data_IF_590845286104
#
_entry.id   IF_590845286104
#
_cell.length_a   1.000
_cell.length_b   1.000
_cell.length_c   1.000
_cell.angle_alpha   90.00
_cell.angle_beta   90.00
_cell.angle_gamma   90.00
#
_symmetry.space_group_name_H-M   'P 1'
#
loop_
_entity.id
_entity.type
_entity.pdbx_description
1 polymer ?
#
# COMPACT_ATOMS: atom_id res chain seq x y z
N UNK A 1 -48.09 33.33 64.32
CA UNK A 1 -47.89 32.67 62.73
C UNK A 1 -46.47 32.08 62.30
N UNK A 2 -46.87 30.33 62.36
CA UNK A 2 -45.56 29.80 61.90
C UNK A 2 -45.56 29.85 60.39
N UNK A 3 -44.08 30.37 60.19
CA UNK A 3 -43.14 30.13 58.97
C UNK A 3 -42.16 28.28 58.67
N UNK A 4 -43.24 27.00 58.14
CA UNK A 4 -42.58 26.41 57.85
C UNK A 4 -41.30 26.53 56.43
N UNK A 5 -39.75 26.58 56.62
CA UNK A 5 -39.34 26.25 55.86
C UNK A 5 -38.30 25.49 55.59
N UNK A 6 -38.97 24.71 54.06
CA UNK A 6 -38.80 23.49 53.82
C UNK A 6 -37.63 23.67 53.21
N UNK A 7 -36.50 22.46 53.03
CA UNK A 7 -34.94 22.82 53.01
C UNK A 7 -35.40 21.11 51.84
N UNK A 8 -35.38 21.51 50.34
CA UNK A 8 -35.00 20.30 49.90
C UNK A 8 -34.13 20.07 49.55
N UNK A 9 -33.56 18.90 49.97
CA UNK A 9 -32.60 18.26 49.14
C UNK A 9 -32.71 17.48 47.87
N UNK A 10 -31.87 18.39 46.73
CA UNK A 10 -31.84 17.57 45.55
C UNK A 10 -30.40 16.92 45.26
N UNK A 11 -31.08 15.79 45.54
CA UNK A 11 -29.94 14.71 45.10
C UNK A 11 -29.60 14.53 43.55
N UNK A 12 -28.44 15.67 43.54
CA UNK A 12 -28.10 15.11 41.82
C UNK A 12 -27.73 13.57 41.38
N UNK A 13 -28.19 13.24 41.09
CA UNK A 13 -27.43 11.31 40.52
C UNK A 13 -26.36 12.25 39.52
N UNK A 14 -25.48 12.10 39.41
CA UNK A 14 -23.85 12.12 38.36
C UNK A 14 -24.44 10.78 37.64
N UNK A 15 -24.29 11.08 36.28
CA UNK A 15 -24.55 9.55 35.54
C UNK A 15 -23.14 8.99 35.67
N UNK A 16 -23.20 8.01 36.25
CA UNK A 16 -21.45 7.06 35.98
C UNK A 16 -21.11 6.31 34.75
N UNK A 17 -21.11 7.56 33.75
CA UNK A 17 -21.00 6.96 32.42
C UNK A 17 -19.19 7.45 31.77
N UNK A 18 -18.21 7.32 32.83
CA UNK A 18 -16.92 7.62 32.82
C UNK A 18 -16.15 6.54 32.74
N UNK A 19 -17.15 5.32 32.70
CA UNK A 19 -15.77 4.12 33.55
C UNK A 19 -14.93 3.51 32.75
N UNK A 20 -15.34 3.75 30.94
CA UNK A 20 -14.18 2.77 30.10
C UNK A 20 -13.03 3.42 29.70
N UNK A 21 -13.41 4.90 29.66
CA UNK A 21 -12.31 5.76 29.03
C UNK A 21 -11.16 5.89 29.67
N UNK A 22 -11.71 5.88 30.80
CA UNK A 22 -10.39 5.84 32.00
C UNK A 22 -9.16 5.04 32.13
N UNK A 23 -8.88 3.49 31.67
CA UNK A 23 -8.48 2.30 31.62
C UNK A 23 -7.58 2.93 30.36
N UNK A 24 -8.66 3.15 29.15
CA UNK A 24 -7.93 3.08 27.80
C UNK A 24 -7.00 4.74 28.04
N UNK A 25 -7.41 5.35 28.66
CA UNK A 25 -6.63 6.40 28.49
C UNK A 25 -5.45 6.21 29.51
N UNK A 26 -5.29 5.85 30.14
CA UNK A 26 -4.42 4.82 31.41
C UNK A 26 -3.25 4.54 30.51
N UNK A 27 -3.76 3.65 29.70
CA UNK A 27 -2.92 2.61 29.00
C UNK A 27 -1.95 3.20 27.93
N UNK A 28 -3.29 3.97 27.05
CA UNK A 28 -2.18 4.69 26.44
C UNK A 28 -1.10 5.59 26.55
N UNK A 29 -1.22 6.74 28.27
CA UNK A 29 -0.22 7.34 28.28
C UNK A 29 0.96 6.78 28.59
N UNK A 30 0.74 5.30 28.83
CA UNK A 30 2.27 4.60 29.54
C UNK A 30 2.69 3.80 28.59
N UNK A 31 1.71 3.54 27.37
CA UNK A 31 2.34 2.08 26.22
C UNK A 31 2.29 3.01 24.83
N UNK A 32 1.44 4.37 24.32
CA UNK A 32 1.59 4.99 23.28
C UNK A 32 2.97 5.56 22.59
N UNK A 33 3.49 4.40 21.54
CA UNK A 33 5.02 5.24 21.02
C UNK A 33 5.92 4.52 21.93
N UNK A 34 5.66 3.48 22.82
CA UNK A 34 6.59 3.19 23.43
C UNK A 34 7.53 1.93 22.40
N UNK A 35 8.91 1.37 23.05
CA UNK A 35 9.19 0.13 21.81
C UNK A 35 9.48 -0.95 23.06
N UNK A 36 8.89 -1.98 22.04
CA UNK A 36 9.07 -3.48 22.60
C UNK A 36 9.80 -4.23 22.10
N UNK A 37 9.85 -5.43 22.98
CA UNK A 37 10.09 -6.53 22.14
C UNK A 37 9.11 -7.80 22.44
N UNK A 38 9.21 -8.74 21.38
CA UNK A 38 8.18 -9.55 21.24
C UNK A 38 8.45 -10.53 22.03
N UNK A 39 7.91 -11.15 23.70
CA UNK A 39 8.12 -12.33 23.87
C UNK A 39 7.32 -13.65 23.14
N UNK A 40 6.82 -13.44 22.57
CA UNK A 40 5.94 -14.66 21.56
C UNK A 40 6.10 -14.42 20.22
N UNK A 41 6.30 -15.48 19.16
CA UNK A 41 6.16 -15.42 18.16
C UNK A 41 4.96 -14.64 17.56
N UNK A 42 5.12 -14.48 16.69
CA UNK A 42 3.68 -13.20 15.80
C UNK A 42 4.33 -13.82 14.32
N UNK A 43 3.16 -13.32 13.50
CA UNK A 43 2.58 -13.55 12.01
C UNK A 43 2.39 -12.14 11.68
N UNK A 44 2.35 -11.47 10.18
CA UNK A 44 2.28 -10.41 9.27
C UNK A 44 2.31 -10.71 7.89
N UNK A 45 1.19 -10.39 7.37
CA UNK A 45 1.40 -10.88 5.70
C UNK A 45 1.95 -8.97 4.82
N UNK A 46 2.57 -8.02 5.93
CA UNK A 46 3.70 -7.25 5.42
C UNK A 46 2.75 -6.63 4.45
N UNK A 47 1.65 -6.02 4.45
CA UNK A 47 0.42 -5.34 3.06
C UNK A 47 0.80 -4.44 3.56
N UNK A 48 1.24 -3.40 4.79
CA UNK A 48 0.99 -2.29 4.96
C UNK A 48 -0.21 -2.43 6.09
N UNK A 49 -1.00 -3.23 6.37
CA UNK A 49 -1.89 -3.38 7.03
C UNK A 49 -1.65 -4.33 8.34
N UNK A 50 -2.12 -4.27 9.30
CA UNK A 50 -1.79 -4.77 10.93
C UNK A 50 -2.31 -6.24 10.92
N UNK A 51 -1.89 -7.04 10.79
CA UNK A 51 -2.13 -8.94 10.64
C UNK A 51 -2.39 -9.30 12.60
N UNK A 52 -4.01 -9.77 12.59
CA UNK A 52 -4.09 -10.36 13.70
C UNK A 52 -3.59 -10.93 14.27
N UNK A 53 -2.89 -11.48 15.69
CA UNK A 53 -2.50 -12.12 16.13
C UNK A 53 -3.01 -12.72 17.68
N UNK A 54 -3.86 -13.44 17.42
CA UNK A 54 -4.55 -13.73 18.77
C UNK A 54 -4.06 -14.57 20.03
N UNK A 55 -3.91 -14.20 21.12
CA UNK A 55 -3.07 -14.47 22.00
C UNK A 55 -3.56 -15.22 23.06
N UNK A 56 -3.56 -15.93 23.65
CA UNK A 56 -3.67 -17.06 24.79
C UNK A 56 -3.02 -18.23 25.34
N UNK A 57 -2.76 -17.47 26.34
CA UNK A 57 -1.48 -17.98 27.55
C UNK A 57 -0.17 -17.82 26.16
N UNK A 58 0.41 -18.66 25.97
CA UNK A 58 1.42 -18.93 25.10
C UNK A 58 1.23 -19.39 23.95
N UNK A 59 0.11 -19.39 23.46
CA UNK A 59 -0.40 -20.09 22.25
C UNK A 59 -0.79 -18.35 21.46
N UNK A 60 -0.76 -18.76 19.82
CA UNK A 60 -0.95 -16.92 19.29
C UNK A 60 -1.56 -18.16 17.98
N UNK A 61 -2.51 -17.63 17.39
CA UNK A 61 -3.30 -17.88 16.30
C UNK A 61 -3.46 -16.88 15.67
N UNK A 62 -2.78 -16.49 14.05
CA UNK A 62 -2.70 -16.10 12.76
C UNK A 62 -2.90 -16.38 11.49
N UNK A 63 -2.94 -15.77 10.90
CA UNK A 63 -2.98 -16.25 9.84
C UNK A 63 -2.08 -15.46 8.29
N UNK A 64 -1.85 -14.97 9.14
CA UNK A 64 -0.12 -13.94 8.63
C UNK A 64 0.67 -14.84 7.85
N UNK A 65 0.88 -14.68 6.75
CA UNK A 65 2.29 -14.99 5.86
C UNK A 65 3.57 -15.38 6.41
N UNK A 66 3.96 -14.21 6.98
CA UNK A 66 5.25 -14.53 7.66
C UNK A 66 5.05 -14.78 8.96
N UNK A 67 5.99 -15.41 9.52
CA UNK A 67 6.35 -15.81 10.62
C UNK A 67 7.19 -14.77 10.95
N UNK A 68 7.19 -14.57 12.50
CA UNK A 68 8.91 -13.67 13.48
C UNK A 68 8.86 -14.05 14.35
N UNK A 69 10.09 -15.15 15.14
CA UNK A 69 10.03 -15.32 16.09
C UNK A 69 9.79 -14.22 17.28
N UNK A 70 9.85 -14.99 18.66
CA UNK A 70 10.33 -14.03 19.72
C UNK A 70 11.56 -13.10 19.67
N UNK A 71 11.38 -12.64 20.21
CA UNK A 71 12.34 -10.86 20.36
C UNK A 71 12.49 -10.11 19.54
N UNK A 72 11.50 -10.03 18.92
CA UNK A 72 11.43 -8.82 17.65
C UNK A 72 11.42 -7.50 18.17
N UNK A 73 11.68 -6.93 17.79
CA UNK A 73 12.14 -5.73 18.03
C UNK A 73 10.88 -4.60 17.78
N UNK A 74 10.18 -3.71 18.45
CA UNK A 74 8.69 -3.35 17.16
C UNK A 74 8.61 -1.87 18.71
N UNK A 75 7.76 -1.01 17.72
CA UNK A 75 6.97 0.48 18.20
C UNK A 75 5.63 0.41 18.28
N UNK A 76 5.02 0.59 19.74
CA UNK A 76 3.93 0.63 19.71
C UNK A 76 2.70 1.32 19.41
N UNK A 77 2.23 1.65 18.07
CA UNK A 77 1.28 2.40 17.33
C UNK A 77 -0.04 2.90 18.07
N UNK A 78 -0.33 1.97 18.64
CA UNK A 78 -1.99 2.14 19.06
C UNK A 78 -2.26 0.76 20.16
N UNK A 79 -2.93 1.25 21.30
CA UNK A 79 -3.17 -0.01 22.36
C UNK A 79 -4.94 0.59 22.39
N UNK A 80 -5.61 -0.44 22.21
CA UNK A 80 -7.12 -0.47 22.42
C UNK A 80 -7.42 -1.41 22.93
N UNK A 81 -8.26 -0.98 24.68
CA UNK A 81 -8.73 -2.25 25.99
C UNK A 81 -9.61 -2.36 25.35
N UNK A 82 -10.38 -3.38 25.24
CA UNK A 82 -11.95 -4.28 24.96
C UNK A 82 -12.18 -4.72 26.01
N UNK A 83 -13.54 -5.30 25.92
CA UNK A 83 -13.78 -5.67 27.35
C UNK A 83 -13.30 -7.17 28.12
N UNK A 84 -12.46 -7.75 27.25
CA UNK A 84 -11.87 -9.45 27.57
C UNK A 84 -10.47 -9.35 26.98
N UNK A 85 -10.02 -8.37 26.32
CA UNK A 85 -8.66 -8.50 25.52
C UNK A 85 -8.08 -7.27 25.74
N UNK A 86 -6.98 -6.83 25.56
CA UNK A 86 -5.92 -5.56 24.62
C UNK A 86 -5.78 -6.10 23.36
N UNK A 87 -5.84 -5.08 22.54
CA UNK A 87 -4.94 -4.89 20.97
C UNK A 87 -4.11 -3.68 21.41
N UNK A 88 -2.90 -4.53 21.17
CA UNK A 88 -1.56 -3.92 20.99
C UNK A 88 -1.04 -4.00 19.01
N UNK A 89 -1.16 -2.59 18.27
CA UNK A 89 -0.61 -2.22 17.50
C UNK A 89 0.41 -1.94 17.30
N UNK A 90 1.31 -3.11 16.73
CA UNK A 90 2.91 -2.79 16.58
C UNK A 90 3.40 -2.83 15.14
N UNK A 91 4.13 -1.96 14.96
CA UNK A 91 5.13 -1.96 13.77
C UNK A 91 6.21 -2.24 13.95
N UNK A 92 7.36 -3.44 13.46
CA UNK A 92 8.89 -4.07 13.66
C UNK A 92 9.25 -2.63 13.00
N UNK A 93 10.71 -2.67 13.90
CA UNK A 93 11.78 -2.30 13.20
C UNK A 93 12.41 -2.49 12.15
N UNK A 94 12.65 -3.44 12.08
CA UNK A 94 13.36 -3.64 10.74
C UNK A 94 12.06 -4.51 9.74
N UNK A 95 12.40 -3.75 8.57
CA UNK A 95 11.52 -4.39 7.50
C UNK A 95 11.84 -5.99 6.65
N UNK A 96 11.15 -6.34 6.30
CA UNK A 96 11.52 -7.95 5.44
C UNK A 96 11.69 -7.76 4.28
N UNK A 97 12.71 -8.73 3.51
CA UNK A 97 12.95 -8.63 2.06
C UNK A 97 12.51 -9.40 1.78
N UNK A 98 11.26 -9.23 0.56
CA UNK A 98 10.23 -9.79 -0.20
C UNK A 98 10.58 -10.29 -1.65
N UNK A 99 11.15 -11.20 -2.05
CA UNK A 99 11.17 -11.24 -3.77
C UNK A 99 9.60 -10.88 -4.26
N UNK A 100 10.43 -9.90 -5.75
CA UNK A 100 9.40 -10.15 -6.55
C UNK A 100 9.92 -10.61 -7.81
N UNK A 101 8.40 -10.89 -8.95
CA UNK A 101 9.05 -11.10 -10.03
C UNK A 101 8.34 -10.08 -10.94
N UNK A 102 9.46 -9.40 -11.64
CA UNK A 102 9.30 -9.15 -13.00
C UNK A 102 9.95 -9.17 -14.14
N UNK A 103 9.04 -9.65 -15.09
CA UNK A 103 9.84 -10.31 -16.04
C UNK A 103 10.81 -11.73 -15.92
N UNK A 104 11.96 -11.81 -15.94
CA UNK A 104 12.99 -12.88 -15.77
C UNK A 104 13.69 -12.15 -14.81
N UNK A 105 13.55 -11.31 -14.01
CA UNK A 105 13.74 -10.94 -13.04
C UNK A 105 13.17 -10.94 -11.74
N UNK A 106 13.81 -11.71 -10.64
CA UNK A 106 13.82 -11.66 -9.03
C UNK A 106 13.94 -10.18 -8.54
N UNK A 107 13.17 -9.36 -8.30
CA UNK A 107 13.11 -8.12 -7.32
C UNK A 107 13.37 -8.07 -5.77
N UNK A 108 13.78 -7.25 -5.39
CA UNK A 108 13.56 -7.59 -4.12
C UNK A 108 13.36 -6.08 -3.15
N UNK A 109 12.16 -6.09 -2.88
CA UNK A 109 11.23 -4.99 -1.77
C UNK A 109 11.18 -5.43 -0.24
N UNK A 110 11.89 -4.10 0.21
CA UNK A 110 12.00 -4.11 1.75
C UNK A 110 10.40 -3.69 1.95
N UNK A 111 9.72 -4.09 2.77
CA UNK A 111 8.39 -3.88 3.51
C UNK A 111 8.40 -4.18 4.76
N UNK A 112 7.53 -3.60 4.99
CA UNK A 112 7.16 -2.55 6.46
C UNK A 112 6.49 -3.61 7.01
N UNK A 113 6.35 -4.62 8.39
CA UNK A 113 5.78 -5.52 8.54
C UNK A 113 4.89 -4.83 10.15
N UNK A 114 3.58 -5.14 9.88
CA UNK A 114 2.71 -4.69 11.11
C UNK A 114 1.95 -5.76 11.59
N UNK A 115 1.63 -6.19 13.13
CA UNK A 115 0.73 -6.95 13.35
C UNK A 115 -0.19 -5.95 14.86
N UNK A 116 -1.72 -6.69 14.84
CA UNK A 116 -1.83 -6.99 16.15
C UNK A 116 -1.99 -8.00 17.14
N UNK A 117 -1.06 -7.66 18.12
CA UNK A 117 -1.29 -8.66 19.41
C UNK A 117 -2.76 -8.55 20.54
N UNK A 118 -3.33 -9.11 19.77
CA UNK A 118 -5.11 -9.35 20.88
C UNK A 118 -4.54 -9.97 21.46
N UNK A 119 -4.74 -9.78 22.74
CA UNK A 119 -4.13 -10.26 24.40
C UNK A 119 -5.41 -10.72 25.06
N UNK A 120 -5.90 -11.55 25.27
CA UNK A 120 -6.86 -12.20 26.07
C UNK A 120 -6.86 -11.87 27.82
N UNK A 121 -7.52 -11.16 27.96
CA UNK A 121 -7.20 -10.56 29.43
C UNK A 121 -8.10 -11.50 30.50
N UNK A 122 -7.72 -12.25 31.55
CA UNK A 122 -8.90 -12.65 32.74
C UNK A 122 -9.91 -11.03 32.68
N UNK A 123 -11.19 -11.64 32.88
CA UNK A 123 -12.45 -10.32 32.82
C UNK A 123 -12.48 -9.54 33.69
N UNK A 124 -11.76 -10.05 35.28
CA UNK A 124 -11.70 -9.47 36.46
C UNK A 124 -10.75 -8.00 36.29
N UNK A 125 -10.02 -8.20 36.04
CA UNK A 125 -8.75 -7.69 35.92
C UNK A 125 -9.03 -6.12 34.86
N UNK A 126 -9.87 -6.21 33.58
CA UNK A 126 -10.08 -5.19 32.72
C UNK A 126 -11.99 -4.58 33.72
N UNK A 127 -12.66 -5.33 34.09
CA UNK A 127 -13.24 -4.79 35.44
C UNK A 127 -12.96 -3.76 36.27
N UNK A 128 -11.97 -4.39 36.91
CA UNK A 128 -11.30 -3.59 37.97
C UNK A 128 -11.11 -2.36 37.56
N UNK A 129 -10.24 -2.91 36.40
CA UNK A 129 -9.22 -1.89 35.57
C UNK A 129 -7.96 -1.14 36.17
N UNK A 130 -7.59 -2.84 36.53
CA UNK A 130 -6.26 -2.84 37.60
C UNK A 130 -5.27 -2.67 36.50
N UNK A 131 -4.84 -1.17 36.30
CA UNK A 131 -3.51 -1.57 34.91
C UNK A 131 -2.45 -1.81 35.69
N UNK A 132 -1.76 -1.81 36.82
CA UNK A 132 -0.47 -2.93 37.05
C UNK A 132 -1.30 -4.16 36.87
N UNK A 133 -2.03 -4.68 37.38
CA UNK A 133 -2.07 -6.39 36.97
C UNK A 133 -2.15 -6.58 35.74
N UNK A 134 -3.05 -5.52 34.75
CA UNK A 134 -2.60 -5.77 33.37
C UNK A 134 -1.39 -5.70 32.79
N UNK A 135 0.06 -4.73 33.54
CA UNK A 135 0.84 -4.33 32.59
C UNK A 135 1.50 -5.55 33.05
N UNK A 136 1.76 -6.56 34.09
CA UNK A 136 2.14 -7.40 35.10
C UNK A 136 2.21 -8.18 33.35
N UNK A 137 0.67 -9.09 32.95
CA UNK A 137 -0.03 -9.60 32.21
C UNK A 137 0.75 -9.19 30.79
N UNK A 138 0.83 -8.21 30.74
CA UNK A 138 1.51 -7.75 28.95
C UNK A 138 2.91 -8.11 29.34
N UNK A 139 3.72 -8.56 30.34
CA UNK A 139 4.74 -8.76 30.53
C UNK A 139 5.27 -9.89 30.21
N UNK A 140 4.04 -10.77 29.31
CA UNK A 140 4.25 -12.10 29.27
C UNK A 140 4.79 -12.34 27.60
N UNK A 141 3.83 -11.08 26.90
CA UNK A 141 3.91 -11.16 25.56
C UNK A 141 5.04 -10.11 24.88
N UNK A 142 4.99 -8.64 25.93
CA UNK A 142 5.83 -7.85 25.74
C UNK A 142 6.89 -7.64 26.90
N UNK A 143 8.20 -7.66 26.19
CA UNK A 143 8.90 -6.24 27.00
C UNK A 143 8.78 -5.00 26.91
N UNK A 144 8.59 -3.90 27.54
CA UNK A 144 8.32 -2.34 27.34
C UNK A 144 9.89 -1.87 27.86
N UNK A 145 10.28 -1.00 26.72
CA UNK A 145 11.20 0.00 26.48
C UNK A 145 10.81 1.29 26.77
N UNK A 146 11.68 2.29 27.19
CA UNK A 146 11.29 3.89 27.03
C UNK A 146 12.05 4.33 25.53
N UNK A 147 12.76 3.43 25.19
CA UNK A 147 13.45 3.93 23.90
C UNK A 147 14.28 2.82 23.13
N UNK A 148 14.51 3.20 21.87
CA UNK A 148 15.01 2.17 20.94
C UNK A 148 16.34 1.40 21.47
N UNK A 149 17.06 2.29 21.99
CA UNK A 149 18.45 2.04 21.94
C UNK A 149 18.32 1.05 23.33
N UNK A 150 17.51 1.34 24.49
CA UNK A 150 17.01 0.09 25.86
C UNK A 150 16.65 -0.75 25.23
N UNK A 151 15.48 -0.99 24.41
CA UNK A 151 15.16 -2.09 23.94
C UNK A 151 16.32 -3.07 22.92
N UNK A 152 17.10 -2.32 22.24
CA UNK A 152 18.11 -3.07 22.06
C UNK A 152 19.50 -3.66 22.79
N UNK A 153 19.68 -2.70 23.98
CA UNK A 153 19.84 -3.56 24.95
C UNK A 153 19.35 -4.57 25.83
N UNK A 154 18.45 -4.69 25.35
CA UNK A 154 17.50 -5.88 26.10
C UNK A 154 17.96 -7.38 25.84
N UNK A 155 18.03 -8.35 26.58
CA UNK A 155 18.80 -9.57 26.47
C UNK A 155 17.42 -10.09 25.67
N UNK A 156 16.29 -9.74 25.40
CA UNK A 156 15.32 -10.71 25.31
C UNK A 156 15.13 -10.56 23.52
N UNK A 157 15.95 -9.61 22.92
CA UNK A 157 15.91 -8.80 21.41
C UNK A 157 16.74 -9.91 20.68
N UNK A 158 16.15 -10.50 19.66
CA UNK A 158 16.45 -11.32 18.63
C UNK A 158 17.52 -11.12 17.54
N UNK A 159 17.89 -9.29 17.88
CA UNK A 159 18.99 -8.94 16.92
C UNK A 159 18.87 -9.07 15.42
N UNK A 160 17.23 -9.30 15.32
CA UNK A 160 17.38 -9.57 13.62
C UNK A 160 17.55 -8.26 13.07
N UNK A 161 18.05 -8.39 12.03
CA UNK A 161 18.61 -7.53 10.82
C UNK A 161 17.60 -8.26 10.07
N UNK A 162 17.87 -6.78 8.66
CA UNK A 162 17.20 -7.07 7.59
C UNK A 162 18.40 -7.84 6.66
N UNK A 163 18.00 -8.99 6.06
CA UNK A 163 18.24 -10.22 5.07
C UNK A 163 19.27 -9.12 3.84
N UNK A 164 20.29 -9.51 3.97
CA UNK A 164 21.63 -8.75 2.41
C UNK A 164 20.51 -9.42 1.52
N UNK A 165 20.90 -8.35 0.43
CA UNK A 165 20.59 -8.48 -1.04
C UNK A 165 21.35 -9.66 -1.71
N UNK A 166 21.26 -9.99 -2.68
CA UNK A 166 21.75 -11.13 -3.14
C UNK A 166 23.38 -10.19 -3.71
N UNK A 167 24.42 -11.52 -3.66
CA UNK A 167 25.76 -10.51 -4.24
C UNK A 167 25.55 -9.27 -5.55
N UNK A 168 24.86 -10.02 -6.04
CA UNK A 168 24.86 -9.52 -7.71
C UNK A 168 23.76 -8.51 -8.14
N UNK A 169 23.21 -8.23 -7.01
CA UNK A 169 21.61 -7.31 -6.91
C UNK A 169 21.90 -5.90 -7.88
N UNK A 170 22.89 -5.04 -7.76
CA UNK A 170 23.39 -4.31 -8.76
C UNK A 170 23.32 -4.27 -9.97
N UNK A 171 23.98 -5.58 -10.18
CA UNK A 171 23.73 -5.41 -11.61
C UNK A 171 22.69 -6.22 -12.15
N UNK A 172 21.86 -7.11 -11.35
CA UNK A 172 20.39 -7.41 -11.82
C UNK A 172 19.33 -6.05 -12.16
N UNK A 173 19.49 -5.22 -11.08
CA UNK A 173 19.11 -4.33 -11.22
C UNK A 173 19.16 -3.15 -12.28
N UNK A 174 20.26 -3.15 -12.70
CA UNK A 174 20.62 -2.39 -14.15
C UNK A 174 20.39 -3.49 -15.62
N UNK A 175 20.74 -4.71 -15.60
CA UNK A 175 20.11 -5.63 -16.30
C UNK A 175 18.23 -5.28 -16.57
N UNK A 176 17.68 -5.17 -15.25
CA UNK A 176 16.23 -4.94 -15.10
C UNK A 176 15.59 -3.46 -16.19
N UNK A 177 16.18 -2.49 -15.72
CA UNK A 177 16.22 -1.35 -16.20
C UNK A 177 16.52 -0.97 -17.63
N UNK A 178 17.49 -1.96 -18.28
CA UNK A 178 17.75 -1.72 -19.54
C UNK A 178 16.38 -2.52 -20.24
N UNK A 179 16.21 -3.89 -19.76
CA UNK A 179 15.18 -4.74 -20.19
C UNK A 179 13.53 -3.95 -20.16
N UNK A 180 13.38 -3.23 -19.23
CA UNK A 180 12.78 -2.50 -18.99
C UNK A 180 12.31 -1.47 -20.13
N UNK A 181 13.31 -0.54 -20.14
CA UNK A 181 13.34 0.64 -21.36
C UNK A 181 13.09 -0.01 -22.75
N UNK A 182 13.46 -1.65 -22.83
CA UNK A 182 13.15 -1.88 -24.10
C UNK A 182 12.16 -2.33 -24.20
N UNK A 183 11.08 -3.25 -23.40
CA UNK A 183 9.70 -3.67 -23.19
C UNK A 183 8.66 -2.09 -23.43
N UNK A 184 9.52 -1.31 -22.84
CA UNK A 184 8.34 -0.04 -22.70
C UNK A 184 8.72 0.81 -24.27
N UNK A 185 10.27 1.09 -25.07
CA UNK A 185 10.13 1.20 -26.49
C UNK A 185 9.91 0.50 -27.31
N UNK A 186 9.51 -1.04 -27.26
CA UNK A 186 9.07 -2.05 -28.06
C UNK A 186 7.48 -1.50 -28.34
N UNK A 187 7.00 -0.99 -26.90
CA UNK A 187 5.45 -0.98 -26.89
C UNK A 187 5.25 0.28 -27.62
N UNK A 188 5.85 1.43 -27.50
CA UNK A 188 5.76 2.57 -28.16
C UNK A 188 5.80 2.42 -30.10
N UNK A 189 6.85 1.92 -30.19
CA UNK A 189 7.22 1.30 -31.33
C UNK A 189 5.42 0.42 -32.46
N UNK A 190 5.40 -0.64 -31.71
CA UNK A 190 3.76 -1.50 -32.03
C UNK A 190 3.25 -0.50 -31.84
N UNK A 191 2.58 0.67 -30.69
CA UNK A 191 1.23 1.45 -31.33
C UNK A 191 1.42 2.40 -32.46
N UNK A 192 2.77 2.84 -32.14
CA UNK A 192 3.15 3.76 -33.59
C UNK A 192 2.54 3.08 -34.83
N UNK A 193 3.54 1.61 -35.35
CA UNK A 193 2.88 1.12 -35.84
C UNK A 193 1.09 0.74 -36.08
N UNK A 194 1.00 0.50 -35.10
CA UNK A 194 -0.96 0.42 -35.38
C UNK A 194 -1.52 2.12 -36.01
N UNK A 195 -0.87 2.89 -35.26
CA UNK A 195 -1.46 4.28 -35.68
C UNK A 195 -1.56 4.61 -37.01
N UNK A 196 -0.29 4.09 -37.82
CA UNK A 196 0.18 4.10 -39.17
C UNK A 196 -1.05 3.25 -40.06
N UNK A 197 -0.96 2.20 -39.12
CA UNK A 197 -1.82 1.14 -40.77
C UNK A 197 -3.04 1.89 -40.46
N UNK A 198 -4.00 1.87 -39.28
CA UNK A 198 -5.02 2.43 -39.19
C UNK A 198 -5.34 3.80 -39.65
N UNK A 199 -4.13 4.50 -39.24
CA UNK A 199 -3.95 6.03 -40.42
C UNK A 199 -4.09 6.05 -41.93
N UNK A 200 -3.25 5.07 -42.58
CA UNK A 200 -3.44 4.75 -44.17
C UNK A 200 -4.03 4.59 -44.49
N UNK A 201 -5.53 3.53 -43.58
CA UNK A 201 -6.25 2.70 -44.28
C UNK A 201 -7.76 3.36 -44.98
N UNK A 202 -7.48 4.69 -43.51
CA UNK A 202 -8.56 5.83 -43.72
C UNK A 202 -9.35 6.00 -45.29
N UNK A 203 -8.30 6.92 -45.81
CA UNK A 203 -8.04 7.47 -47.98
C UNK A 203 -9.00 5.90 -48.18
N UNK A 204 -8.68 4.96 -47.94
CA UNK A 204 -9.62 3.92 -48.69
C UNK A 204 -10.61 3.78 -48.75
N UNK A 205 -11.50 3.90 -47.11
CA UNK A 205 -12.75 4.23 -46.45
C UNK A 205 -13.50 5.44 -46.50
N UNK A 206 -12.60 6.39 -47.36
CA UNK A 206 -13.80 7.35 -47.48
C UNK A 206 -14.31 7.83 -48.62
N UNK A 207 -15.65 7.85 -48.72
CA UNK A 207 -16.58 7.98 -49.87
C UNK A 207 -17.15 9.13 -49.71
N UNK A 208 -17.34 9.76 -51.56
CA UNK A 208 -17.34 10.89 -51.76
C UNK A 208 -18.71 11.41 -51.34
N UNK A 209 -19.75 11.02 -50.90
CA UNK A 209 -21.07 10.53 -50.46
C UNK A 209 -21.48 12.02 -49.76
N UNK A 210 -22.04 12.96 -50.12
CA UNK A 210 -22.45 14.32 -48.96
C UNK A 210 -22.61 14.12 -47.60
N UNK A 211 -23.58 13.00 -47.14
CA UNK A 211 -23.49 12.65 -45.83
C UNK A 211 -22.29 12.05 -45.11
N UNK A 212 -21.81 11.38 -45.85
CA UNK A 212 -20.06 10.56 -45.39
C UNK A 212 -19.59 11.67 -45.13
N UNK A 213 -19.10 12.26 -45.88
CA UNK A 213 -18.47 13.75 -45.87
C UNK A 213 -18.81 14.60 -44.46
N UNK A 214 -20.00 14.80 -44.57
CA UNK A 214 -20.69 16.16 -43.31
C UNK A 214 -19.94 15.06 -41.79
N UNK A 215 -20.08 13.76 -41.73
CA UNK A 215 -20.01 13.17 -40.26
C UNK A 215 -18.74 12.69 -40.43
N UNK A 216 -18.03 12.63 -41.40
CA UNK A 216 -16.83 12.69 -41.10
C UNK A 216 -15.71 13.92 -40.89
N UNK A 217 -16.06 15.34 -41.34
CA UNK A 217 -15.62 16.72 -41.03
C UNK A 217 -16.32 16.54 -39.61
N UNK A 218 -17.26 16.23 -39.07
CA UNK A 218 -17.57 16.44 -37.77
C UNK A 218 -16.90 15.70 -36.88
N UNK A 219 -16.54 14.12 -37.38
CA UNK A 219 -15.18 13.57 -36.23
C UNK A 219 -13.85 14.47 -36.05
N UNK A 220 -13.58 14.72 -37.65
CA UNK A 220 -12.06 15.43 -37.76
C UNK A 220 -12.28 16.72 -36.36
N UNK A 221 -13.56 17.57 -36.39
CA UNK A 221 -13.28 18.21 -35.68
C UNK A 221 -13.43 17.92 -34.14
N UNK A 222 -14.12 17.05 -34.01
CA UNK A 222 -14.38 16.72 -32.49
C UNK A 222 -12.95 15.98 -31.92
N UNK A 223 -12.02 15.23 -32.73
CA UNK A 223 -10.74 15.22 -32.57
C UNK A 223 -9.38 16.04 -32.36
N UNK A 224 -9.61 17.43 -33.34
CA UNK A 224 -9.21 18.21 -33.53
C UNK A 224 -8.97 19.17 -31.73
N UNK A 225 -10.07 19.84 -31.40
CA UNK A 225 -10.73 20.24 -30.31
C UNK A 225 -9.92 19.24 -28.70
N UNK A 226 -9.31 17.80 -29.29
CA UNK A 226 -9.47 17.13 -28.18
C UNK A 226 -8.13 16.60 -28.33
N UNK A 227 -6.96 16.93 -27.06
CA UNK A 227 -5.52 16.78 -27.11
C UNK A 227 -5.31 15.54 -26.20
N UNK A 228 -4.39 14.35 -27.33
CA UNK A 228 -3.80 13.01 -26.25
C UNK A 228 -2.37 13.25 -25.80
N UNK A 229 -2.45 14.66 -25.36
CA UNK A 229 -1.46 15.65 -24.94
C UNK A 229 -0.41 14.84 -23.73
N UNK A 230 -0.49 13.42 -23.19
CA UNK A 230 0.82 12.52 -23.10
C UNK A 230 0.76 10.83 -23.51
N UNK A 231 2.25 10.82 -22.99
CA UNK A 231 1.88 9.48 -23.42
C UNK A 231 1.63 8.33 -23.04
N UNK A 232 1.13 8.51 -21.76
CA UNK A 232 0.06 7.35 -21.11
C UNK A 232 -1.13 7.29 -21.94
N UNK A 233 -2.02 8.51 -22.11
CA UNK A 233 -3.30 8.96 -23.24
C UNK A 233 -3.19 8.11 -24.61
N UNK A 234 -1.59 8.58 -24.80
CA UNK A 234 -1.60 7.88 -26.63
C UNK A 234 -1.74 6.34 -26.26
N UNK A 235 -0.92 5.64 -25.52
CA UNK A 235 -0.53 4.25 -25.37
C UNK A 235 -2.32 3.72 -24.92
N UNK A 236 -2.58 4.54 -24.19
CA UNK A 236 -4.25 4.45 -23.92
C UNK A 236 -5.28 4.14 -24.51
N UNK A 237 -4.59 5.04 -25.82
CA UNK A 237 -6.16 5.11 -26.92
C UNK A 237 -6.39 4.05 -27.70
N UNK A 238 -7.81 3.29 -28.03
CA UNK A 238 -7.89 2.35 -28.47
C UNK A 238 -8.74 3.55 -29.99
N UNK A 239 -8.25 2.78 -31.11
CA UNK A 239 -8.87 3.09 -32.53
C UNK A 239 -10.71 2.35 -32.66
N UNK A 240 -10.29 1.52 -31.87
CA UNK A 240 -12.16 0.84 -32.22
C UNK A 240 -12.93 0.71 -31.07
N UNK A 241 -12.48 1.61 -30.12
CA UNK A 241 -13.14 2.02 -28.47
C UNK A 241 -14.95 2.32 -29.19
N UNK A 242 -15.59 1.09 -28.76
CA UNK A 242 -17.21 0.94 -28.77
C UNK A 242 -17.35 2.07 -27.89
N UNK A 243 -17.55 3.45 -28.19
CA UNK A 243 -18.67 4.21 -27.62
C UNK A 243 -19.70 3.91 -28.15
N UNK A 244 -21.05 3.48 -27.14
CA UNK A 244 -21.81 3.27 -27.57
C UNK A 244 -23.29 4.22 -27.85
N UNK A 245 -22.28 4.95 -29.09
CA UNK A 245 -22.93 5.61 -29.77
C UNK A 245 -22.99 5.63 -31.28
N UNK A 246 -24.20 5.36 -31.60
CA UNK A 246 -24.74 5.55 -33.10
C UNK A 246 -24.08 6.19 -34.79
N UNK A 247 -22.66 6.76 -33.89
CA UNK A 247 -22.13 7.67 -34.88
C UNK A 247 -21.67 6.93 -36.20
N UNK A 248 -22.13 7.36 -37.36
CA UNK A 248 -21.98 7.09 -38.18
C UNK A 248 -20.36 6.47 -38.81
N UNK A 249 -19.71 5.58 -39.45
CA UNK A 249 -18.63 5.60 -39.52
C UNK A 249 -17.64 6.40 -40.05
N UNK A 250 -18.03 7.11 -40.82
CA UNK A 250 -17.85 8.36 -40.99
C UNK A 250 -17.32 9.17 -39.99
N UNK A 251 -17.82 9.30 -38.95
CA UNK A 251 -17.41 10.05 -38.01
C UNK A 251 -16.18 9.79 -37.55
N UNK A 252 -16.37 8.29 -37.14
CA UNK A 252 -15.31 7.53 -36.33
C UNK A 252 -13.84 7.65 -37.50
N UNK A 253 -13.99 7.37 -38.52
CA UNK A 253 -12.86 7.70 -39.50
C UNK A 253 -12.53 9.21 -39.89
N UNK A 254 -12.94 9.90 -39.17
CA UNK A 254 -12.72 11.79 -39.65
C UNK A 254 -11.97 11.58 -37.86
N UNK A 255 -12.35 11.34 -37.04
CA UNK A 255 -11.78 11.35 -35.41
C UNK A 255 -10.45 10.58 -35.33
N UNK A 256 -10.29 9.06 -35.99
CA UNK A 256 -9.38 8.05 -35.90
C UNK A 256 -8.51 8.88 -37.32
N UNK A 257 -9.04 9.54 -37.98
CA UNK A 257 -7.64 10.15 -38.83
C UNK A 257 -6.71 11.35 -37.87
N UNK A 258 -7.48 12.41 -37.43
CA UNK A 258 -6.64 13.07 -36.67
C UNK A 258 -5.99 12.57 -35.66
N UNK A 259 -6.87 12.18 -34.39
CA UNK A 259 -5.63 11.74 -33.50
C UNK A 259 -4.58 10.32 -33.84
N UNK A 260 -4.54 9.62 -35.22
CA UNK A 260 -3.84 8.78 -35.79
C UNK A 260 -2.75 9.47 -36.31
N UNK A 261 -3.01 10.65 -36.70
CA UNK A 261 -2.08 12.02 -37.27
C UNK A 261 -1.45 12.49 -35.68
N UNK A 262 -1.87 12.58 -34.97
CA UNK A 262 -1.30 12.72 -33.93
C UNK A 262 -0.58 12.15 -33.12
N UNK A 263 -0.46 10.85 -33.14
CA UNK A 263 0.24 9.66 -32.54
C UNK A 263 1.59 9.85 -33.11
N UNK A 264 1.04 9.28 -34.41
CA UNK A 264 2.76 8.97 -35.35
C UNK A 264 3.42 10.46 -35.26
N UNK A 265 2.91 11.78 -35.17
CA UNK A 265 3.42 12.67 -34.78
C UNK A 265 4.56 12.85 -33.48
N UNK A 266 3.68 12.44 -31.91
CA UNK A 266 4.03 12.79 -31.23
C UNK A 266 4.93 11.36 -29.73
N UNK A 267 3.85 10.39 -30.60
CA UNK A 267 4.87 8.99 -29.77
C UNK A 267 6.04 8.38 -29.80
N UNK A 268 6.57 9.39 -31.41
CA UNK A 268 8.52 9.06 -31.23
C UNK A 268 9.17 9.92 -30.17
N UNK A 269 8.21 10.81 -29.48
CA UNK A 269 8.85 11.20 -28.05
C UNK A 269 8.51 10.90 -27.10
N UNK A 270 8.00 9.46 -26.99
CA UNK A 270 7.40 8.62 -25.92
C UNK A 270 8.84 7.55 -25.78
N UNK A 271 9.81 7.26 -26.66
CA UNK A 271 10.63 6.37 -26.64
C UNK A 271 11.92 7.41 -25.32
N UNK A 272 11.62 6.50 -24.62
CA UNK A 272 13.06 6.37 -23.65
C UNK A 272 14.38 5.87 -23.73
N UNK A 273 15.34 6.71 -23.03
CA UNK A 273 16.76 6.26 -23.09
C UNK A 273 16.63 4.97 -22.70
N UNK A 274 17.41 3.97 -23.43
CA UNK A 274 18.02 2.48 -22.32
C UNK A 274 19.37 2.94 -22.01
N UNK A 275 19.02 2.58 -20.42
CA UNK A 275 20.31 2.91 -19.83
C UNK A 275 21.36 1.53 -20.24
N UNK A 276 22.51 2.39 -20.12
CA UNK A 276 23.60 1.66 -20.53
C UNK A 276 24.16 0.59 -19.58
N UNK A 277 24.50 -0.31 -19.83
CA UNK A 277 24.43 -1.88 -18.40
C UNK A 277 25.99 -1.59 -18.21
N UNK A 278 25.95 -2.16 -16.56
CA UNK A 278 27.59 -1.69 -16.05
C UNK A 278 28.48 -2.51 -17.16
N UNK A 279 29.07 -2.03 -17.02
CA UNK A 279 30.64 -2.69 -17.34
C UNK A 279 30.83 -3.93 -16.85
N UNK A 280 30.86 -5.12 -16.62
CA UNK A 280 31.32 -5.87 -16.17
C UNK A 280 32.61 -6.16 -16.05
N UNK A 281 33.68 -5.27 -15.33
CA UNK A 281 34.70 -5.69 -15.71
C UNK A 281 35.27 -6.76 -15.01
N UNK A 282 35.81 -7.71 -15.51
CA UNK A 282 35.80 -9.30 -16.57
C UNK A 282 37.29 -9.38 -15.36
N UNK A 283 36.11 -8.99 -13.57
CA UNK A 283 37.28 -9.96 -12.37
C UNK A 283 37.30 -11.80 -12.57
N UNK A 284 37.62 -12.33 -13.56
CA UNK A 284 38.14 -12.78 -13.79
C UNK A 284 39.38 -13.44 -13.38
N UNK A 285 39.79 -13.33 -11.74
CA UNK A 285 40.78 -13.73 -11.62
C UNK A 285 40.31 -15.57 -10.74
#
# INVERSE_FOLDING_TARGET
>A
MKRILLVLIILSLVPAAASAGDLQKALKSRWLGAWVVTSVESYSDCSGMHTNNRINGNLVKSGGRFSFQAGELAKLEKVDAKRSRLDLMLSFQEPLLVPTQDGPFTLYNEVSCRIELQVELPRHLVKSKDVAAIEEFLGMVVERHTNVNSAQGSSTWNMREIESYPEDYEVTLAEHAVWKATQYNAMVEAKLEIALEETSRIPDRVQNEPDYMTHFLNGVRTARDNHLGSCEHMMGYMFNGRSGDTSAPAWRDGKNLVYGLEMIRQLPQCFIPVPNPPILETARK
#
